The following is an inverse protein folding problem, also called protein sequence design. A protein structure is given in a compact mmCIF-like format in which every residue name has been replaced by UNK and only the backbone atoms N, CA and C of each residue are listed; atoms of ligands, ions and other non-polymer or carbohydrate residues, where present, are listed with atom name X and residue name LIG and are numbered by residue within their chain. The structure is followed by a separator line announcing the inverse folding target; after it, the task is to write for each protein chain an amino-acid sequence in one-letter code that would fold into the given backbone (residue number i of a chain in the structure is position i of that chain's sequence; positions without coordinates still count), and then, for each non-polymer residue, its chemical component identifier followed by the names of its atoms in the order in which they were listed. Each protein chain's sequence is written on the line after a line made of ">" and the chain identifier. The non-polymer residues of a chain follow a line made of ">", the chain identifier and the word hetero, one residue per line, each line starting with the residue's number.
data_IF_265385510217
#
_entry.id   IF_265385510217
#
_cell.length_a   1.000
_cell.length_b   1.000
_cell.length_c   1.000
_cell.angle_alpha   90.00
_cell.angle_beta   90.00
_cell.angle_gamma   90.00
#
_symmetry.space_group_name_H-M   'P 1'
#
loop_
_entity.id
_entity.type
_entity.pdbx_description
1 polymer ?
#
# COMPACT_ATOMS: atom_id res chain seq x y z
N UNK A 1 7.84 -6.29 -5.42
CA UNK A 1 7.42 -5.59 -4.58
C UNK A 1 6.38 -5.82 -3.20
N UNK A 2 6.68 -7.13 -3.30
CA UNK A 2 5.15 -7.17 -2.22
C UNK A 2 6.14 -8.27 -0.91
N UNK A 3 7.09 -8.21 -0.35
CA UNK A 3 7.43 -9.11 0.09
C UNK A 3 8.13 -8.57 1.62
N UNK A 4 7.85 -7.04 1.65
CA UNK A 4 8.09 -6.35 2.66
C UNK A 4 7.16 -7.06 4.13
N UNK A 5 8.12 -6.35 5.22
CA UNK A 5 7.47 -7.07 6.25
C UNK A 5 6.18 -6.65 6.52
N UNK A 6 6.28 -5.14 5.94
CA UNK A 6 4.96 -4.37 6.20
C UNK A 6 4.74 -3.92 4.36
N UNK A 7 3.55 -3.94 3.61
CA UNK A 7 3.51 -3.69 2.64
C UNK A 7 2.42 -2.25 2.81
N UNK A 8 2.81 -1.16 2.71
CA UNK A 8 2.61 0.55 2.39
C UNK A 8 2.01 0.81 1.03
N UNK A 9 0.78 1.35 0.78
CA UNK A 9 0.64 1.79 -0.72
C UNK A 9 -0.02 3.09 -0.09
N UNK A 10 -0.13 3.98 -1.59
CA UNK A 10 -0.58 5.48 -1.34
C UNK A 10 -2.20 5.52 -1.48
N UNK A 11 -3.01 6.27 -1.72
CA UNK A 11 -4.64 6.36 -1.95
C UNK A 11 -4.42 6.17 -3.55
N UNK A 12 -5.15 5.37 -3.98
CA UNK A 12 -5.60 5.54 -5.73
C UNK A 12 -4.36 4.55 -6.20
N UNK A 13 -3.35 4.35 -5.18
CA UNK A 13 -2.11 3.42 -6.35
C UNK A 13 -2.85 2.20 -7.10
N UNK A 14 -2.22 2.35 -8.42
CA UNK A 14 -2.38 0.96 -9.16
C UNK A 14 -1.45 0.45 -8.94
N UNK A 15 -1.94 -0.68 -8.58
CA UNK A 15 -0.49 -2.36 -8.56
C UNK A 15 -0.91 -3.46 -8.93
N UNK A 16 -0.23 -4.25 -9.31
CA UNK A 16 -0.25 -5.06 -9.72
C UNK A 16 0.62 -6.00 -11.07
N UNK A 17 0.85 -7.10 -11.13
CA UNK A 17 1.79 -7.96 -11.72
C UNK A 17 1.91 -7.55 -13.49
N UNK A 18 0.41 -8.09 -13.32
CA UNK A 18 -0.08 -7.14 -15.57
C UNK A 18 -1.04 -5.99 -15.38
N UNK A 19 -0.89 -5.48 -16.29
CA UNK A 19 -1.83 -4.25 -16.57
C UNK A 19 -2.96 -4.87 -16.91
N UNK A 20 -4.23 -4.08 -16.52
CA UNK A 20 -5.60 -4.25 -16.89
C UNK A 20 -6.19 -5.14 -17.62
N UNK A 21 -5.62 -4.37 -19.04
CA UNK A 21 -6.05 -4.55 -20.76
C UNK A 21 -5.48 -5.81 -20.73
N UNK A 22 -4.55 -6.78 -20.50
CA UNK A 22 -3.68 -8.03 -20.41
C UNK A 22 -4.64 -8.57 -19.73
N UNK A 23 -5.13 -8.97 -18.43
CA UNK A 23 -6.24 -9.56 -17.90
C UNK A 23 -7.60 -9.58 -18.02
N UNK A 24 -8.15 -8.31 -18.73
CA UNK A 24 -9.81 -8.50 -19.33
C UNK A 24 -8.85 -9.34 -20.91
N UNK A 25 -8.85 -9.09 -21.28
CA UNK A 25 -8.14 -9.92 -22.07
C UNK A 25 -7.87 -11.79 -22.05
N UNK A 26 -7.12 -12.15 -20.86
CA UNK A 26 -7.71 -13.18 -21.02
C UNK A 26 -8.54 -13.87 -20.29
N UNK A 27 -9.36 -12.83 -19.28
CA UNK A 27 -10.21 -13.77 -18.34
C UNK A 27 -11.52 -13.49 -19.30
N UNK A 28 -11.65 -12.67 -20.25
CA UNK A 28 -12.90 -12.69 -21.10
C UNK A 28 -14.05 -11.44 -20.71
N UNK A 29 -13.78 -11.00 -19.39
CA UNK A 29 -14.55 -10.76 -17.98
C UNK A 29 -14.28 -9.28 -17.78
N UNK A 30 -15.16 -8.02 -17.71
CA UNK A 30 -14.86 -6.88 -16.72
C UNK A 30 -14.29 -7.01 -15.42
N UNK A 31 -13.40 -6.35 -15.21
CA UNK A 31 -12.67 -6.32 -13.97
C UNK A 31 -13.98 -5.53 -12.93
N UNK A 32 -13.69 -5.94 -11.81
CA UNK A 32 -14.27 -4.96 -10.70
C UNK A 32 -13.94 -3.85 -10.64
N UNK A 33 -14.68 -3.08 -10.50
CA UNK A 33 -14.81 -1.34 -9.87
C UNK A 33 -13.47 -1.24 -8.67
N UNK A 34 -12.22 -0.77 -9.43
CA UNK A 34 -10.79 -0.14 -8.30
C UNK A 34 -10.00 -1.71 -8.10
N UNK A 35 -10.24 -2.92 -9.41
CA UNK A 35 -9.15 -3.52 -9.55
C UNK A 35 -7.93 -3.30 -9.78
N UNK A 36 -6.88 -3.45 -8.72
CA UNK A 36 -5.72 -3.22 -8.52
C UNK A 36 -5.52 -1.72 -7.88
N UNK A 37 -6.47 -1.26 -7.36
CA UNK A 37 -6.09 -0.18 -6.60
C UNK A 37 -5.73 -0.78 -5.34
N UNK A 38 -5.52 0.81 -4.92
CA UNK A 38 -4.67 0.40 -3.23
C UNK A 38 -5.61 -0.26 -2.78
N UNK A 39 -6.62 -0.09 -2.57
CA UNK A 39 -8.04 0.28 -1.75
C UNK A 39 -8.45 -1.33 -1.89
N UNK A 40 -8.72 -1.59 -2.94
CA UNK A 40 -9.19 -2.58 -3.56
C UNK A 40 -8.40 -4.12 -2.99
N UNK A 41 -6.83 -3.73 -2.94
CA UNK A 41 -5.90 -4.68 -2.36
C UNK A 41 -5.65 -5.05 -0.81
N UNK A 42 -6.04 -3.71 -0.08
CA UNK A 42 -6.19 -3.46 0.87
C UNK A 42 -7.15 -4.26 1.63
N UNK A 43 -8.40 -4.07 0.98
CA UNK A 43 -9.45 -4.91 1.28
C UNK A 43 -9.66 -6.38 1.21
N UNK A 44 -8.92 -6.72 0.55
CA UNK A 44 -8.30 -8.00 -0.33
C UNK A 44 -7.07 -8.92 0.29
N UNK A 45 -5.90 -7.68 1.76
CA UNK A 45 -5.55 -8.57 2.36
C UNK A 45 -4.07 -8.89 1.65
N UNK A 46 -4.06 -7.75 0.83
CA UNK A 46 -2.32 -7.65 -0.29
C UNK A 46 -1.37 -6.63 0.43
N UNK A 47 -2.16 -5.29 1.11
CA UNK A 47 -1.60 -4.18 1.73
C UNK A 47 -1.75 -4.17 3.09
N UNK A 48 -1.22 -3.86 4.02
CA UNK A 48 -1.22 -3.40 5.42
C UNK A 48 -1.92 -2.06 6.10
N UNK A 49 -1.14 -1.19 5.16
CA UNK A 49 -1.55 0.23 4.82
C UNK A 49 -1.89 0.74 4.06
N UNK A 50 -3.01 1.72 4.31
CA UNK A 50 -3.07 2.79 2.89
C UNK A 50 -2.50 4.25 3.36
N UNK A 51 -1.55 4.76 3.19
CA UNK A 51 -0.96 6.12 3.95
C UNK A 51 -0.92 7.54 2.55
N UNK A 52 -1.45 8.64 3.12
CA UNK A 52 -1.31 9.91 2.54
C UNK A 52 0.13 10.17 2.51
N UNK A 53 1.00 10.59 1.00
CA UNK A 53 2.28 10.98 1.04
C UNK A 53 2.23 11.94 1.95
N UNK A 54 1.73 12.84 2.36
CA UNK A 54 2.26 13.67 3.48
C UNK A 54 2.57 13.36 4.67
N UNK A 55 1.56 12.19 5.37
CA UNK A 55 2.41 11.48 6.80
C UNK A 55 3.01 10.05 6.58
N UNK A 56 3.62 9.68 5.25
CA UNK A 56 4.08 8.63 4.83
C UNK A 56 5.64 8.55 5.98
N UNK A 57 6.23 9.68 6.00
CA UNK A 57 7.95 10.16 6.45
C UNK A 57 7.61 9.45 8.10
N UNK A 58 6.35 10.68 8.58
CA UNK A 58 6.42 10.00 9.77
C UNK A 58 5.85 8.78 10.39
N UNK A 59 4.91 8.01 9.92
CA UNK A 59 4.89 6.84 9.67
C UNK A 59 5.67 6.16 9.96
N UNK A 60 6.60 6.01 8.94
CA UNK A 60 7.15 5.12 8.79
C UNK A 60 8.50 4.89 9.56
N UNK A 61 9.19 6.32 9.94
CA UNK A 61 9.88 6.50 11.03
C UNK A 61 9.09 5.99 12.68
N UNK A 62 7.94 5.67 12.36
CA UNK A 62 7.35 5.39 13.81
C UNK A 62 7.45 4.00 13.88
N UNK A 63 7.20 3.19 12.59
CA UNK A 63 7.10 1.78 12.36
C UNK A 63 8.81 1.20 12.55
N UNK A 64 9.94 1.54 11.83
CA UNK A 64 10.93 1.46 11.86
C UNK A 64 11.41 1.42 13.58
N UNK A 65 11.49 2.69 14.28
CA UNK A 65 11.38 2.64 16.02
C UNK A 65 10.64 1.78 16.84
N UNK A 66 9.42 0.97 16.14
CA UNK A 66 8.93 -0.02 16.55
C UNK A 66 9.72 -1.42 16.59
N UNK A 67 10.21 -1.46 15.52
CA UNK A 67 10.74 -3.12 14.90
C UNK A 67 12.37 -2.88 15.47
N UNK A 68 12.88 -2.16 15.46
CA UNK A 68 14.05 -1.52 16.09
C UNK A 68 14.18 -1.16 17.52
N UNK A 69 13.78 -1.11 18.22
CA UNK A 69 12.84 -1.13 19.42
C UNK A 69 13.73 0.08 20.16
N UNK A 70 13.06 0.97 19.46
CA UNK A 70 14.02 2.96 19.65
C UNK A 70 12.71 3.38 20.18
N UNK A 71 12.97 4.54 20.84
CA UNK A 71 12.19 5.54 21.04
C UNK A 71 11.45 6.21 20.37
N UNK A 72 10.50 6.64 20.35
CA UNK A 72 9.55 7.13 19.00
C UNK A 72 10.04 8.53 19.01
N UNK A 73 9.86 8.48 17.49
CA UNK A 73 10.78 9.76 16.37
C UNK A 73 9.89 10.96 17.51
N UNK A 74 10.38 12.47 17.65
CA UNK A 74 9.95 13.47 17.83
C UNK A 74 8.92 13.64 16.69
N UNK A 75 7.67 14.46 17.50
CA UNK A 75 6.62 15.09 16.66
C UNK A 75 7.32 15.92 16.02
N UNK A 76 6.58 15.65 14.37
CA UNK A 76 7.15 16.16 13.32
C UNK A 76 6.08 17.57 13.37
N UNK A 77 5.27 17.53 14.15
CA UNK A 77 3.92 18.44 13.72
C UNK A 77 4.33 19.73 15.23
N UNK A 78 5.60 20.16 15.15
CA UNK A 78 6.27 20.74 16.33
C UNK A 78 6.91 22.25 15.33
#
# INVERSE_FOLDING_TARGET
>A
AMLGDVNIAEPNALIGFAGPRVIQQTVRETLPEGFQRSEFLLEHGALDMLIDRRQLRDEIASLLAKFMKQAPPPDSSA
#
